data_IF_792168712362
#
_entry.id   IF_792168712362
#
_cell.length_a   1.000
_cell.length_b   1.000
_cell.length_c   1.000
_cell.angle_alpha   90.00
_cell.angle_beta   90.00
_cell.angle_gamma   90.00
#
_symmetry.space_group_name_H-M   'P 1'
#
loop_
_entity.id
_entity.type
_entity.pdbx_description
1 polymer ?
#
# COMPACT_ATOMS: atom_id res chain seq x y z
N UNK A 1 -25.61 37.98 12.88
CA UNK A 1 -24.46 37.56 13.27
C UNK A 1 -23.52 36.48 12.03
N UNK A 2 -22.08 36.56 12.24
CA UNK A 2 -21.90 36.62 10.66
C UNK A 2 -21.37 35.02 10.81
N UNK A 3 -20.92 34.08 9.91
CA UNK A 3 -19.91 33.03 9.80
C UNK A 3 -19.97 31.88 10.14
N UNK A 4 -20.66 30.91 9.92
CA UNK A 4 -19.62 29.77 9.71
C UNK A 4 -20.08 29.59 8.13
N UNK A 5 -19.15 29.86 7.31
CA UNK A 5 -18.14 29.57 5.81
C UNK A 5 -17.82 28.04 6.19
N UNK A 6 -18.46 27.03 6.16
CA UNK A 6 -18.36 25.78 5.96
C UNK A 6 -17.07 25.48 4.69
N UNK A 7 -16.10 25.34 5.23
CA UNK A 7 -14.70 25.06 4.92
C UNK A 7 -14.84 24.11 3.61
N UNK A 8 -15.00 24.63 2.41
CA UNK A 8 -15.23 23.66 1.52
C UNK A 8 -13.88 23.31 0.82
N UNK A 9 -13.66 21.93 1.61
CA UNK A 9 -12.49 20.74 1.10
C UNK A 9 -13.30 20.30 0.17
N UNK A 10 -12.86 21.37 -0.99
CA UNK A 10 -12.73 20.84 -2.51
C UNK A 10 -11.22 20.19 -2.62
N UNK A 11 -11.16 18.62 -2.32
CA UNK A 11 -10.43 17.61 -3.10
C UNK A 11 -10.10 18.09 -4.10
N UNK A 12 -8.59 17.85 -4.62
CA UNK A 12 -7.92 18.69 -5.76
C UNK A 12 -7.83 17.10 -6.75
N UNK A 13 -7.82 15.76 -5.58
CA UNK A 13 -7.67 14.94 -6.63
C UNK A 13 -8.40 14.03 -5.59
N UNK A 14 -8.99 13.04 -6.44
CA UNK A 14 -10.07 11.82 -6.30
C UNK A 14 -9.21 10.63 -5.83
N UNK A 15 -10.22 10.08 -5.16
CA UNK A 15 -9.21 8.82 -4.25
C UNK A 15 -8.69 7.48 -5.44
N UNK A 16 -8.97 7.46 -6.61
CA UNK A 16 -8.81 6.74 -7.00
C UNK A 16 -7.55 6.95 -7.98
N UNK A 17 -7.53 8.37 -8.03
CA UNK A 17 -6.37 9.26 -8.59
C UNK A 17 -4.89 8.63 -7.11
N UNK A 18 -5.40 8.85 -6.40
CA UNK A 18 -4.31 8.52 -5.45
C UNK A 18 -4.26 7.29 -5.29
N UNK A 19 -4.70 6.38 -5.54
CA UNK A 19 -4.38 4.94 -5.56
C UNK A 19 -4.03 4.61 -6.70
N UNK A 20 -4.05 5.05 -7.85
CA UNK A 20 -3.36 5.19 -8.92
C UNK A 20 -1.79 5.43 -9.15
N UNK A 21 -1.72 6.44 -8.28
CA UNK A 21 -0.32 7.21 -7.87
C UNK A 21 0.44 6.24 -7.24
N UNK A 22 0.15 6.12 -5.56
CA UNK A 22 0.38 5.26 -4.79
C UNK A 22 1.01 3.42 -5.27
N UNK A 23 0.33 2.90 -6.35
CA UNK A 23 0.39 1.75 -6.76
C UNK A 23 1.72 2.05 -7.93
N UNK A 24 1.37 2.47 -8.85
CA UNK A 24 2.63 3.56 -9.27
C UNK A 24 3.99 3.34 -9.13
N UNK A 25 3.99 4.45 -8.12
CA UNK A 25 4.87 4.67 -6.80
C UNK A 25 5.62 3.55 -6.59
N UNK A 26 4.92 2.38 -5.87
CA UNK A 26 5.63 1.38 -5.25
C UNK A 26 5.80 0.14 -6.42
N UNK A 27 5.71 0.38 -7.81
CA UNK A 27 5.98 -0.46 -9.04
C UNK A 27 7.33 -0.24 -8.94
N UNK A 28 7.41 1.46 -9.37
CA UNK A 28 8.43 1.80 -9.66
C UNK A 28 9.83 2.39 -8.86
N UNK A 29 9.54 2.75 -7.60
CA UNK A 29 10.66 2.38 -6.59
C UNK A 29 11.22 1.05 -6.33
N UNK A 30 10.57 0.03 -6.34
CA UNK A 30 10.80 -1.10 -5.99
C UNK A 30 10.85 -1.85 -7.58
N UNK A 31 10.78 -1.45 -8.12
CA UNK A 31 11.22 -2.17 -9.29
C UNK A 31 12.41 -3.23 -9.27
N UNK A 32 13.84 -2.77 -9.18
CA UNK A 32 14.74 -3.93 -9.09
C UNK A 32 14.52 -4.88 -8.20
N UNK A 33 13.71 -4.85 -7.34
CA UNK A 33 13.66 -6.15 -6.58
C UNK A 33 12.42 -7.28 -6.88
N UNK A 34 11.75 -6.47 -8.21
CA UNK A 34 11.29 -7.46 -8.64
C UNK A 34 10.07 -7.56 -7.87
N UNK A 35 8.97 -6.75 -7.75
CA UNK A 35 7.95 -6.72 -6.78
C UNK A 35 6.70 -7.60 -7.70
N UNK A 36 5.57 -8.24 -7.29
CA UNK A 36 4.09 -8.42 -8.21
C UNK A 36 3.34 -8.60 -7.25
N UNK A 37 2.16 -8.76 -7.23
CA UNK A 37 1.13 -9.57 -6.56
C UNK A 37 0.68 -7.77 -5.97
N UNK A 38 0.70 -6.35 -6.54
CA UNK A 38 0.80 -5.02 -6.08
C UNK A 38 -0.62 -4.91 -5.90
N UNK A 39 -1.24 -4.63 -4.86
CA UNK A 39 -2.80 -4.51 -4.37
C UNK A 39 -2.77 -3.15 -3.14
N UNK A 40 -4.37 -3.23 -3.29
CA UNK A 40 -4.50 -2.21 -2.23
C UNK A 40 -5.26 -2.45 -1.13
N UNK A 41 -4.69 -2.21 0.25
CA UNK A 41 -5.29 -2.67 1.13
C UNK A 41 -6.12 -1.41 2.34
N UNK A 42 -5.60 -0.18 1.97
CA UNK A 42 -6.29 0.66 2.80
C UNK A 42 -6.40 2.09 1.94
N UNK A 43 -7.80 2.97 2.23
CA UNK A 43 -7.08 4.08 1.42
C UNK A 43 -7.90 5.54 2.56
N UNK A 44 -6.96 6.58 3.06
CA UNK A 44 -7.24 7.77 4.09
C UNK A 44 -6.97 8.67 3.34
N UNK A 45 -7.56 9.75 3.82
CA UNK A 45 -7.73 11.23 3.32
C UNK A 45 -7.25 12.38 4.66
N UNK A 46 -6.57 12.50 5.16
CA UNK A 46 -6.15 13.00 5.98
C UNK A 46 -5.87 14.49 6.03
N UNK A 47 -6.90 15.36 5.07
CA UNK A 47 -6.93 17.17 4.75
C UNK A 47 -6.22 17.11 3.96
N UNK A 48 -4.67 17.21 4.04
CA UNK A 48 -3.97 17.86 2.70
C UNK A 48 -3.31 16.88 2.30
N UNK A 49 -3.39 15.29 2.65
CA UNK A 49 -2.96 14.45 1.89
C UNK A 49 -3.49 12.99 2.15
N UNK A 50 -3.47 12.16 1.03
CA UNK A 50 -3.97 10.58 0.98
C UNK A 50 -3.14 9.79 1.25
N UNK A 51 -3.49 8.44 2.15
CA UNK A 51 -2.60 8.01 3.14
C UNK A 51 -3.08 6.50 2.43
N UNK A 52 -2.39 5.90 1.60
CA UNK A 52 -2.55 4.84 0.86
C UNK A 52 -1.46 3.30 1.08
N UNK A 53 -2.62 2.56 1.82
CA UNK A 53 -1.88 1.36 2.15
C UNK A 53 -1.84 0.09 0.69
N UNK A 54 -0.50 -0.12 0.53
CA UNK A 54 -0.66 -0.59 -0.79
C UNK A 54 0.36 -2.23 -0.12
N UNK A 55 0.17 -3.22 -0.57
CA UNK A 55 0.33 -4.63 -0.42
C UNK A 55 1.08 -5.16 -1.45
N UNK A 56 2.25 -6.20 -1.43
CA UNK A 56 2.48 -6.50 -2.33
C UNK A 56 4.04 -7.40 -1.96
N UNK A 57 4.53 -8.25 -2.98
CA UNK A 57 5.01 -9.26 -2.97
C UNK A 57 6.56 -9.25 -3.28
N UNK A 58 7.62 -9.89 -2.86
CA UNK A 58 8.65 -9.87 -3.04
C UNK A 58 9.70 -11.21 -4.03
N UNK A 59 10.33 -11.64 -4.11
CA UNK A 59 11.26 -13.01 -4.51
C UNK A 59 11.68 -13.65 -3.06
N UNK A 60 12.28 -12.86 -2.00
CA UNK A 60 12.34 -13.23 -0.71
C UNK A 60 11.19 -13.41 0.30
N UNK A 61 10.04 -12.56 0.22
CA UNK A 61 8.91 -12.57 1.09
C UNK A 61 8.55 -14.30 1.53
N UNK A 62 9.34 -15.39 1.03
CA UNK A 62 9.03 -16.54 0.97
C UNK A 62 9.01 -16.74 2.88
N UNK A 63 7.97 -17.39 3.05
CA UNK A 63 8.08 -18.32 4.16
C UNK A 63 9.17 -18.98 4.90
N UNK A 64 9.62 -18.64 5.99
CA UNK A 64 11.03 -19.66 6.47
C UNK A 64 10.14 -21.04 6.24
N UNK A 65 11.07 -22.15 5.31
CA UNK A 65 10.65 -23.45 5.28
C UNK A 65 11.03 -24.15 6.45
N UNK A 66 9.63 -24.73 6.73
CA UNK A 66 9.46 -25.43 8.00
C UNK A 66 10.25 -26.74 7.58
N UNK A 67 11.06 -27.18 7.94
CA UNK A 67 11.13 -28.70 7.64
C UNK A 67 10.50 -30.00 7.51
N UNK A 68 9.93 -29.61 8.25
CA UNK A 68 8.49 -30.81 8.34
C UNK A 68 7.13 -30.86 7.43
N UNK A 69 7.11 -29.53 7.13
CA UNK A 69 5.71 -29.21 5.96
C UNK A 69 5.90 -30.10 4.82
N UNK A 70 6.93 -30.88 4.39
CA UNK A 70 6.69 -31.79 3.06
C UNK A 70 6.41 -33.40 3.17
N UNK A 71 5.61 -33.48 4.53
CA UNK A 71 5.16 -34.31 4.69
C UNK A 71 3.59 -34.16 4.17
N UNK A 72 3.05 -33.10 4.07
CA UNK A 72 1.43 -33.68 4.46
C UNK A 72 0.71 -32.46 3.35
N UNK A 73 1.72 -32.10 2.23
CA UNK A 73 0.93 -31.16 1.54
C UNK A 73 1.12 -31.44 -0.23
N UNK A 74 1.74 -32.29 -0.70
CA UNK A 74 1.26 -32.53 -2.10
C UNK A 74 0.13 -31.85 -2.48
N UNK A 75 -0.09 -30.69 -3.73
CA UNK A 75 -1.27 -30.56 -4.69
C UNK A 75 -1.93 -28.96 -3.31
N UNK A 76 -0.68 -27.93 -3.27
CA UNK A 76 -1.02 -26.69 -3.84
C UNK A 76 0.19 -25.32 -2.64
N UNK A 77 1.06 -24.69 -4.28
CA UNK A 77 1.84 -23.91 -3.30
C UNK A 77 0.78 -23.27 -2.75
N UNK A 78 0.88 -23.02 -1.18
CA UNK A 78 0.19 -22.56 -0.64
C UNK A 78 0.54 -20.56 -0.66
N UNK A 79 -0.42 -19.79 -1.57
CA UNK A 79 -0.62 -18.47 -2.03
C UNK A 79 -0.42 -18.43 -0.62
N UNK A 80 -1.54 -18.40 0.80
CA UNK A 80 -1.35 -17.58 1.72
C UNK A 80 -0.31 -17.69 2.66
N UNK A 81 0.98 -18.35 1.98
CA UNK A 81 2.07 -18.77 2.70
C UNK A 81 3.54 -17.40 2.06
N UNK A 82 2.80 -16.21 1.39
CA UNK A 82 3.50 -15.48 0.78
C UNK A 82 3.67 -14.08 2.14
N UNK A 83 4.35 -14.01 2.45
CA UNK A 83 4.59 -13.10 3.55
C UNK A 83 4.42 -11.45 3.00
N UNK A 84 3.20 -11.13 3.08
CA UNK A 84 3.19 -9.89 2.10
C UNK A 84 3.96 -8.46 2.77
N UNK A 85 4.66 -7.13 1.98
CA UNK A 85 4.76 -6.46 2.67
C UNK A 85 3.72 -5.89 2.47
N UNK A 86 3.90 -4.66 3.28
CA UNK A 86 2.70 -3.67 3.20
C UNK A 86 3.72 -1.76 3.34
N UNK A 87 3.16 -1.15 2.74
CA UNK A 87 3.91 0.24 2.85
C UNK A 87 2.58 1.25 2.48
N UNK A 88 2.68 2.09 3.33
CA UNK A 88 1.88 3.48 3.26
C UNK A 88 2.58 4.40 2.49
N UNK A 89 1.53 4.85 1.24
CA UNK A 89 2.04 5.98 0.70
C UNK A 89 1.79 7.06 0.69
N UNK A 90 2.31 8.41 0.93
CA UNK A 90 1.65 9.78 1.60
C UNK A 90 1.82 10.43 0.21
N UNK A 91 0.77 11.40 -0.27
CA UNK A 91 0.17 11.87 -1.49
C UNK A 91 -0.59 13.23 -1.31
N UNK A 92 0.11 13.97 -1.74
CA UNK A 92 -0.06 15.71 -1.29
C UNK A 92 -1.56 15.68 -2.24
N UNK A 93 -2.64 15.86 -1.92
CA UNK A 93 -3.90 16.18 -2.48
C UNK A 93 -3.95 17.23 -3.65
N UNK A 94 -2.49 18.12 -3.24
CA UNK A 94 -3.10 20.10 -4.57
C UNK A 94 -2.05 19.30 -5.53
N UNK A 95 -1.05 18.86 -4.71
CA UNK A 95 0.22 18.97 -6.01
C UNK A 95 0.50 17.18 -6.84
N UNK A 96 -0.55 15.96 -5.84
CA UNK A 96 -0.28 14.90 -6.42
C UNK A 96 1.15 14.37 -6.55
N UNK A 97 2.03 15.05 -5.44
CA UNK A 97 3.18 14.61 -5.44
C UNK A 97 3.12 13.42 -4.32
N UNK A 98 4.14 12.70 -4.68
CA UNK A 98 4.15 11.33 -3.37
C UNK A 98 5.51 12.04 -2.52
N UNK A 99 5.02 12.40 -0.96
CA UNK A 99 5.21 12.72 0.14
C UNK A 99 6.46 11.96 0.46
N UNK A 100 6.18 10.81 0.85
CA UNK A 100 6.78 9.68 1.17
C UNK A 100 6.67 8.23 1.19
N UNK A 101 7.17 7.44 1.70
CA UNK A 101 6.53 5.93 1.91
C UNK A 101 7.57 4.96 2.93
N UNK A 102 6.54 4.51 3.83
CA UNK A 102 6.52 4.05 5.30
C UNK A 102 6.12 2.42 5.45
N UNK A 103 6.51 1.48 6.67
CA UNK A 103 5.94 0.55 6.56
C UNK A 103 4.98 0.72 7.13
N UNK A 104 3.96 -0.36 6.86
CA UNK A 104 2.89 0.00 7.90
C UNK A 104 3.27 -1.26 9.32
N UNK A 105 3.32 -0.29 10.02
CA UNK A 105 3.63 -1.48 11.81
C UNK A 105 2.39 -1.76 11.89
N UNK A 106 2.21 -3.14 12.09
CA UNK A 106 0.48 -3.46 12.72
C UNK A 106 1.23 -2.78 14.53
N UNK A 107 -0.15 -2.33 14.86
CA UNK A 107 -0.11 -1.77 16.61
C UNK A 107 -0.29 -3.64 16.71
N UNK A 108 1.14 -3.59 17.24
CA UNK A 108 0.92 -4.94 18.10
C UNK A 108 0.13 -4.73 19.49
#
# INVERSE_FOLDING_TARGET
MKLLQRMSWRLRMDVKEAISIAKSYIADVFADEGVFNIGLEEVEFNGPKWEVTIGFSRKWDKPPRNPFSSLASVEQPDLRAINRTYKIVEVDDETKEVLGVRNRVGLV
#
